data_IF_255866824805
#
_entry.id   IF_255866824805
#
_cell.length_a   1.000
_cell.length_b   1.000
_cell.length_c   1.000
_cell.angle_alpha   90.00
_cell.angle_beta   90.00
_cell.angle_gamma   90.00
#
_symmetry.space_group_name_H-M   'P 1'
#
loop_
_entity.id
_entity.type
_entity.pdbx_description
1 polymer ?
2 non-polymer ?
3 non-polymer ?
4 non-polymer ?
5 water ?
#
# COMPACT_ATOMS: atom_id res chain seq x y z
N UNK A 17 -25.77 -24.42 -34.33
CA UNK A 17 -26.10 -23.03 -34.00
C UNK A 17 -26.37 -22.88 -32.50
N UNK A 18 -26.14 -23.95 -31.74
CA UNK A 18 -26.49 -23.97 -30.32
C UNK A 18 -25.51 -23.14 -29.49
N UNK A 19 -26.05 -22.45 -28.48
CA UNK A 19 -25.24 -21.82 -27.45
C UNK A 19 -25.22 -22.72 -26.21
N UNK A 20 -24.08 -22.68 -25.51
CA UNK A 20 -23.87 -23.51 -24.34
C UNK A 20 -23.47 -22.66 -23.16
N UNK A 21 -23.95 -23.06 -21.98
CA UNK A 21 -23.64 -22.40 -20.72
C UNK A 21 -23.37 -23.48 -19.70
N UNK A 22 -22.68 -23.09 -18.63
CA UNK A 22 -22.49 -23.99 -17.50
C UNK A 22 -22.52 -23.19 -16.22
N UNK A 23 -23.03 -23.81 -15.16
CA UNK A 23 -22.81 -23.24 -13.84
C UNK A 23 -21.38 -23.53 -13.41
N UNK A 24 -20.90 -22.75 -12.44
CA UNK A 24 -19.53 -22.82 -11.96
C UNK A 24 -19.55 -23.32 -10.52
N UNK A 25 -19.41 -24.64 -10.34
CA UNK A 25 -19.44 -25.21 -9.00
C UNK A 25 -18.25 -24.75 -8.15
N UNK A 26 -17.14 -24.39 -8.79
CA UNK A 26 -15.92 -24.00 -8.09
C UNK A 26 -15.44 -22.66 -8.63
N UNK A 27 -16.04 -21.56 -8.17
CA UNK A 27 -15.72 -20.25 -8.78
C UNK A 27 -14.30 -19.76 -8.50
N UNK A 28 -13.64 -20.22 -7.43
CA UNK A 28 -12.23 -19.86 -7.26
C UNK A 28 -11.37 -20.45 -8.37
N UNK A 29 -11.70 -21.63 -8.87
CA UNK A 29 -10.94 -22.19 -9.98
C UNK A 29 -11.16 -21.39 -11.25
N UNK A 30 -12.41 -20.97 -11.50
CA UNK A 30 -12.67 -20.13 -12.67
C UNK A 30 -12.01 -18.76 -12.55
N UNK A 31 -11.97 -18.21 -11.34
CA UNK A 31 -11.29 -16.94 -11.16
C UNK A 31 -9.82 -17.05 -11.55
N UNK A 32 -9.19 -18.15 -11.16
CA UNK A 32 -7.82 -18.41 -11.60
C UNK A 32 -7.73 -18.50 -13.13
N UNK A 33 -8.68 -19.18 -13.76
CA UNK A 33 -8.65 -19.25 -15.22
C UNK A 33 -8.84 -17.87 -15.85
N UNK A 34 -9.69 -17.03 -15.26
CA UNK A 34 -9.87 -15.67 -15.78
C UNK A 34 -8.58 -14.87 -15.66
N UNK A 35 -7.86 -15.05 -14.56
CA UNK A 35 -6.56 -14.39 -14.40
C UNK A 35 -5.62 -14.74 -15.55
N UNK A 36 -5.53 -16.03 -15.87
CA UNK A 36 -4.62 -16.47 -16.94
C UNK A 36 -5.09 -15.93 -18.29
N UNK A 37 -6.35 -16.17 -18.64
CA UNK A 37 -6.81 -15.84 -19.99
C UNK A 37 -6.85 -14.35 -20.23
N UNK A 38 -7.07 -13.54 -19.17
CA UNK A 38 -7.04 -12.09 -19.35
C UNK A 38 -5.65 -11.63 -19.75
N UNK A 39 -4.62 -12.19 -19.12
CA UNK A 39 -3.25 -11.85 -19.49
C UNK A 39 -3.03 -12.04 -20.98
N UNK A 40 -3.37 -13.22 -21.49
CA UNK A 40 -3.07 -13.54 -22.88
C UNK A 40 -4.00 -12.86 -23.87
N UNK A 41 -5.19 -12.45 -23.44
CA UNK A 41 -6.05 -11.62 -24.27
C UNK A 41 -5.38 -10.31 -24.69
N UNK A 42 -4.39 -9.82 -23.92
CA UNK A 42 -3.71 -8.59 -24.28
C UNK A 42 -2.21 -8.76 -24.59
N UNK A 43 -1.55 -9.80 -24.09
CA UNK A 43 -0.10 -9.89 -24.26
C UNK A 43 0.32 -10.28 -25.67
N UNK A 44 -0.57 -10.88 -26.45
CA UNK A 44 -0.25 -11.28 -27.80
C UNK A 44 -0.48 -10.24 -28.88
N UNK A 45 -0.90 -9.02 -28.51
CA UNK A 45 -1.20 -8.02 -29.52
C UNK A 45 0.05 -7.46 -30.18
N UNK A 46 1.14 -7.26 -29.42
CA UNK A 46 2.33 -6.59 -29.93
C UNK A 46 3.58 -7.28 -29.44
N UNK A 47 4.60 -7.34 -30.31
CA UNK A 47 5.91 -7.80 -29.88
C UNK A 47 5.88 -9.17 -29.26
N UNK A 48 6.57 -9.32 -28.12
CA UNK A 48 6.56 -10.58 -27.38
C UNK A 48 5.13 -10.97 -27.04
N UNK A 49 4.73 -12.16 -27.45
CA UNK A 49 3.33 -12.55 -27.33
C UNK A 49 2.95 -13.03 -25.93
N UNK A 50 3.92 -13.20 -25.04
CA UNK A 50 3.67 -13.68 -23.69
C UNK A 50 4.08 -12.66 -22.63
N UNK A 51 4.26 -11.41 -23.02
CA UNK A 51 4.57 -10.32 -22.09
C UNK A 51 3.75 -9.10 -22.49
N UNK A 52 3.46 -8.24 -21.52
CA UNK A 52 2.72 -7.01 -21.74
C UNK A 52 3.68 -5.85 -21.83
N UNK A 53 3.68 -5.15 -22.97
CA UNK A 53 4.40 -3.89 -23.01
C UNK A 53 3.49 -2.80 -22.44
N UNK A 54 4.00 -1.56 -22.43
CA UNK A 54 3.26 -0.45 -21.83
C UNK A 54 1.89 -0.29 -22.49
N UNK A 55 1.83 -0.33 -23.82
CA UNK A 55 0.55 -0.21 -24.52
C UNK A 55 -0.41 -1.34 -24.13
N UNK A 56 0.05 -2.59 -24.22
CA UNK A 56 -0.80 -3.72 -23.85
C UNK A 56 -1.25 -3.61 -22.40
N UNK A 57 -0.33 -3.24 -21.51
CA UNK A 57 -0.65 -3.10 -20.10
C UNK A 57 -1.69 -2.02 -19.87
N UNK A 58 -1.59 -0.91 -20.61
CA UNK A 58 -2.56 0.16 -20.42
C UNK A 58 -3.94 -0.28 -20.87
N UNK A 59 -4.01 -0.96 -22.01
CA UNK A 59 -5.29 -1.49 -22.50
C UNK A 59 -5.91 -2.46 -21.49
N UNK A 60 -5.12 -3.42 -20.99
CA UNK A 60 -5.65 -4.38 -20.02
C UNK A 60 -6.19 -3.66 -18.79
N UNK A 61 -5.45 -2.67 -18.28
CA UNK A 61 -5.89 -1.98 -17.06
C UNK A 61 -7.19 -1.23 -17.29
N UNK A 62 -7.27 -0.46 -18.39
CA UNK A 62 -8.45 0.36 -18.63
C UNK A 62 -9.68 -0.51 -18.88
N UNK A 63 -9.52 -1.60 -19.64
CA UNK A 63 -10.68 -2.45 -19.94
C UNK A 63 -10.99 -3.46 -18.84
N UNK A 64 -9.97 -4.07 -18.23
CA UNK A 64 -10.25 -5.17 -17.32
C UNK A 64 -10.27 -4.77 -15.86
N UNK A 65 -9.59 -3.69 -15.49
CA UNK A 65 -9.51 -3.26 -14.08
C UNK A 65 -9.84 -1.77 -13.92
N UNK A 66 -10.98 -1.30 -14.48
CA UNK A 66 -11.24 0.14 -14.42
C UNK A 66 -11.53 0.66 -13.03
N UNK A 67 -12.05 -0.18 -12.12
CA UNK A 67 -12.31 0.28 -10.75
C UNK A 67 -11.04 0.57 -9.97
N UNK A 68 -9.88 0.13 -10.46
CA UNK A 68 -8.62 0.37 -9.76
C UNK A 68 -7.72 1.34 -10.49
N UNK A 69 -8.18 1.93 -11.60
CA UNK A 69 -7.38 2.90 -12.33
C UNK A 69 -7.24 4.20 -11.56
N UNK A 70 -8.31 4.98 -11.49
CA UNK A 70 -8.30 6.28 -10.86
C UNK A 70 -8.31 7.41 -11.86
N UNK A 71 -8.51 8.63 -11.33
CA UNK A 71 -8.53 9.81 -12.19
C UNK A 71 -7.18 10.02 -12.87
N UNK A 72 -6.09 9.60 -12.23
CA UNK A 72 -4.75 9.72 -12.81
C UNK A 72 -4.63 8.76 -13.99
N UNK A 73 -4.79 9.29 -15.20
CA UNK A 73 -4.70 8.49 -16.42
C UNK A 73 -3.73 9.12 -17.42
N UNK A 74 -2.75 9.87 -16.93
CA UNK A 74 -1.70 10.43 -17.76
C UNK A 74 -0.66 9.36 -18.10
N UNK A 75 0.11 9.64 -19.15
CA UNK A 75 1.13 8.69 -19.59
C UNK A 75 2.24 8.54 -18.56
N UNK A 76 2.49 9.58 -17.75
CA UNK A 76 3.45 9.45 -16.67
C UNK A 76 2.94 8.49 -15.60
N UNK A 77 1.62 8.44 -15.40
CA UNK A 77 1.05 7.50 -14.43
C UNK A 77 1.29 6.06 -14.85
N UNK A 78 1.03 5.74 -16.13
CA UNK A 78 1.24 4.39 -16.60
C UNK A 78 2.73 4.05 -16.67
N UNK A 79 3.59 5.04 -16.92
CA UNK A 79 5.02 4.76 -16.95
C UNK A 79 5.54 4.44 -15.56
N UNK A 80 4.99 5.08 -14.53
CA UNK A 80 5.39 4.74 -13.17
C UNK A 80 4.90 3.35 -12.80
N UNK A 81 3.69 2.99 -13.24
CA UNK A 81 3.17 1.65 -13.01
C UNK A 81 4.01 0.59 -13.71
N UNK A 82 4.30 0.81 -15.00
CA UNK A 82 5.19 -0.08 -15.73
C UNK A 82 6.50 -0.28 -14.99
N UNK A 83 7.05 0.80 -14.42
CA UNK A 83 8.33 0.70 -13.74
C UNK A 83 8.21 -0.03 -12.42
N UNK A 84 7.08 0.13 -11.72
CA UNK A 84 6.88 -0.57 -10.45
C UNK A 84 6.63 -2.06 -10.67
N UNK A 85 6.08 -2.45 -11.83
CA UNK A 85 5.77 -3.86 -12.08
C UNK A 85 6.90 -4.60 -12.77
N UNK A 86 7.67 -3.92 -13.61
CA UNK A 86 8.74 -4.55 -14.40
C UNK A 86 9.96 -4.74 -13.51
N UNK A 87 9.95 -5.84 -12.75
CA UNK A 87 10.98 -6.06 -11.74
C UNK A 87 12.34 -6.34 -12.37
N UNK A 88 12.38 -7.13 -13.44
CA UNK A 88 13.65 -7.47 -14.06
C UNK A 88 14.11 -6.41 -15.07
N UNK A 89 13.39 -5.29 -15.16
CA UNK A 89 13.82 -4.14 -15.96
C UNK A 89 14.01 -4.49 -17.44
N UNK A 90 13.11 -5.30 -17.99
CA UNK A 90 13.12 -5.60 -19.41
C UNK A 90 12.04 -4.84 -20.18
N UNK A 91 11.44 -3.83 -19.56
CA UNK A 91 10.38 -3.02 -20.15
C UNK A 91 9.19 -3.84 -20.60
N UNK A 92 8.98 -4.99 -19.97
CA UNK A 92 7.79 -5.81 -20.21
C UNK A 92 7.29 -6.32 -18.86
N UNK A 93 6.01 -6.68 -18.83
CA UNK A 93 5.42 -7.32 -17.66
C UNK A 93 5.14 -8.77 -18.04
N UNK A 94 5.87 -9.72 -17.45
CA UNK A 94 5.61 -11.12 -17.75
C UNK A 94 4.52 -11.65 -16.82
N UNK A 95 4.21 -12.94 -16.94
CA UNK A 95 3.07 -13.46 -16.19
C UNK A 95 3.34 -13.45 -14.69
N UNK A 96 4.59 -13.72 -14.29
CA UNK A 96 4.94 -13.68 -12.87
C UNK A 96 4.76 -12.27 -12.31
N UNK A 97 5.23 -11.25 -13.05
CA UNK A 97 5.13 -9.87 -12.56
C UNK A 97 3.69 -9.39 -12.56
N UNK A 98 2.88 -9.92 -13.48
CA UNK A 98 1.46 -9.65 -13.51
C UNK A 98 0.75 -10.27 -12.31
N UNK A 99 1.18 -11.45 -11.89
CA UNK A 99 0.65 -12.06 -10.68
C UNK A 99 0.97 -11.23 -9.43
N UNK A 100 2.19 -10.69 -9.34
CA UNK A 100 2.52 -9.83 -8.20
C UNK A 100 1.58 -8.64 -8.18
N UNK A 101 1.35 -8.04 -9.35
CA UNK A 101 0.39 -6.95 -9.47
C UNK A 101 -0.98 -7.37 -8.96
N UNK A 102 -1.48 -8.53 -9.39
CA UNK A 102 -2.82 -8.94 -8.99
C UNK A 102 -2.89 -9.21 -7.49
N UNK A 103 -1.84 -9.81 -6.93
CA UNK A 103 -1.80 -10.06 -5.49
C UNK A 103 -1.85 -8.75 -4.71
N UNK A 104 -1.07 -7.75 -5.15
CA UNK A 104 -1.16 -6.43 -4.54
C UNK A 104 -2.59 -5.89 -4.55
N UNK A 105 -3.30 -6.07 -5.67
CA UNK A 105 -4.67 -5.59 -5.73
C UNK A 105 -5.55 -6.37 -4.77
N UNK A 106 -5.41 -7.71 -4.77
CA UNK A 106 -6.17 -8.52 -3.82
C UNK A 106 -5.92 -8.06 -2.40
N UNK A 107 -4.67 -7.80 -2.05
CA UNK A 107 -4.34 -7.43 -0.67
C UNK A 107 -4.90 -6.07 -0.30
N UNK A 108 -4.99 -5.15 -1.26
CA UNK A 108 -5.71 -3.91 -1.02
C UNK A 108 -7.18 -4.18 -0.76
N UNK A 109 -7.84 -4.91 -1.67
CA UNK A 109 -9.25 -5.23 -1.49
C UNK A 109 -9.51 -5.89 -0.15
N UNK A 110 -8.61 -6.76 0.28
CA UNK A 110 -8.82 -7.47 1.53
C UNK A 110 -8.71 -6.52 2.72
N UNK A 111 -7.82 -5.53 2.64
CA UNK A 111 -7.69 -4.56 3.72
C UNK A 111 -8.98 -3.79 3.96
N UNK A 112 -9.71 -3.56 2.89
CA UNK A 112 -10.99 -2.85 2.96
C UNK A 112 -12.06 -3.89 3.17
N UNK A 113 -11.72 -4.93 3.91
CA UNK A 113 -12.70 -6.01 4.13
C UNK A 113 -12.70 -6.40 5.61
N UNK B 17 -5.29 34.62 34.67
CA UNK B 17 -4.35 34.84 33.58
C UNK B 17 -5.04 34.75 32.22
N UNK B 18 -4.38 35.27 31.20
CA UNK B 18 -4.95 35.35 29.87
C UNK B 18 -4.70 34.07 29.07
N UNK B 19 -5.54 33.86 28.07
CA UNK B 19 -5.33 32.82 27.08
C UNK B 19 -4.73 33.46 25.83
N UNK B 20 -3.86 32.72 25.15
CA UNK B 20 -3.12 33.22 24.00
C UNK B 20 -3.36 32.34 22.80
N UNK B 21 -3.43 32.96 21.62
CA UNK B 21 -3.66 32.27 20.37
C UNK B 21 -2.71 32.84 19.32
N UNK B 22 -2.47 32.05 18.27
CA UNK B 22 -1.72 32.57 17.13
C UNK B 22 -2.28 32.00 15.85
N UNK B 23 -2.17 32.78 14.78
CA UNK B 23 -2.34 32.25 13.45
C UNK B 23 -1.08 31.49 13.05
N UNK B 24 -1.20 30.67 12.02
CA UNK B 24 -0.12 29.79 11.60
C UNK B 24 0.24 30.14 10.16
N UNK B 25 1.20 31.07 10.02
CA UNK B 25 1.65 31.48 8.69
C UNK B 25 2.23 30.32 7.88
N UNK B 26 2.79 29.30 8.56
CA UNK B 26 3.44 28.18 7.90
C UNK B 26 2.88 26.88 8.47
N UNK B 27 1.72 26.45 8.00
CA UNK B 27 1.11 25.22 8.55
C UNK B 27 1.94 23.97 8.32
N UNK B 28 2.76 23.91 7.28
CA UNK B 28 3.58 22.72 7.09
C UNK B 28 4.61 22.61 8.21
N UNK B 29 5.14 23.75 8.68
CA UNK B 29 6.02 23.74 9.85
C UNK B 29 5.27 23.28 11.10
N UNK B 30 4.02 23.72 11.27
CA UNK B 30 3.30 23.27 12.45
C UNK B 30 2.93 21.80 12.34
N UNK B 31 2.63 21.30 11.13
CA UNK B 31 2.38 19.88 10.96
C UNK B 31 3.57 19.04 11.40
N UNK B 32 4.79 19.43 11.00
CA UNK B 32 5.98 18.75 11.48
C UNK B 32 6.08 18.79 13.00
N UNK B 33 5.74 19.93 13.60
CA UNK B 33 5.81 20.03 15.05
C UNK B 33 4.80 19.09 15.70
N UNK B 34 3.58 19.00 15.16
CA UNK B 34 2.60 18.08 15.71
C UNK B 34 3.05 16.63 15.58
N UNK B 35 3.69 16.29 14.46
CA UNK B 35 4.18 14.92 14.30
C UNK B 35 5.24 14.60 15.34
N UNK B 36 6.09 15.57 15.69
CA UNK B 36 7.12 15.35 16.69
C UNK B 36 6.48 15.21 18.07
N UNK B 37 5.59 16.14 18.42
CA UNK B 37 5.10 16.17 19.80
C UNK B 37 4.15 15.01 20.06
N UNK B 38 3.36 14.62 19.06
CA UNK B 38 2.43 13.51 19.24
C UNK B 38 3.16 12.23 19.61
N UNK B 39 4.33 12.00 18.99
CA UNK B 39 5.16 10.87 19.37
C UNK B 39 5.48 10.92 20.86
N UNK B 40 6.06 12.02 21.32
CA UNK B 40 6.53 12.09 22.69
C UNK B 40 5.39 12.12 23.70
N UNK B 41 4.20 12.52 23.26
CA UNK B 41 3.03 12.43 24.13
C UNK B 41 2.81 11.01 24.64
N UNK B 42 3.05 10.01 23.79
CA UNK B 42 2.84 8.62 24.18
C UNK B 42 4.11 7.86 24.50
N UNK B 43 5.22 8.16 23.83
CA UNK B 43 6.45 7.37 24.03
C UNK B 43 6.94 7.49 25.47
N UNK B 44 6.76 8.64 26.10
CA UNK B 44 7.27 8.81 27.45
C UNK B 44 6.38 8.27 28.55
N UNK B 45 5.40 7.44 28.22
CA UNK B 45 4.50 6.93 29.25
C UNK B 45 5.07 5.70 29.98
N UNK B 46 5.54 4.71 29.23
CA UNK B 46 6.12 3.51 29.83
C UNK B 46 7.57 3.33 29.37
N UNK B 47 8.30 2.55 30.17
CA UNK B 47 9.65 2.11 29.85
C UNK B 47 10.56 3.15 29.22
N UNK B 48 11.06 2.81 28.03
CA UNK B 48 11.89 3.71 27.25
C UNK B 48 11.08 4.95 26.88
N UNK B 49 11.49 6.12 27.37
CA UNK B 49 10.71 7.34 27.18
C UNK B 49 10.68 7.80 25.73
N UNK B 50 11.61 7.31 24.90
CA UNK B 50 11.76 7.77 23.52
C UNK B 50 11.38 6.70 22.51
N UNK B 51 10.74 5.63 22.96
CA UNK B 51 10.28 4.57 22.09
C UNK B 51 8.85 4.21 22.48
N UNK B 52 8.07 3.80 21.50
CA UNK B 52 6.71 3.34 21.71
C UNK B 52 6.71 1.83 21.88
N UNK B 53 6.23 1.34 23.02
CA UNK B 53 5.96 -0.08 23.12
C UNK B 53 4.58 -0.36 22.50
N UNK B 54 4.18 -1.63 22.50
CA UNK B 54 2.94 -1.99 21.83
C UNK B 54 1.75 -1.27 22.46
N UNK B 55 1.77 -1.08 23.77
CA UNK B 55 0.66 -0.43 24.45
C UNK B 55 0.64 1.06 24.16
N UNK B 56 1.82 1.69 24.09
CA UNK B 56 1.88 3.10 23.72
C UNK B 56 1.51 3.30 22.25
N UNK B 57 1.97 2.41 21.38
CA UNK B 57 1.62 2.50 19.96
C UNK B 57 0.11 2.38 19.75
N UNK B 58 -0.52 1.37 20.37
CA UNK B 58 -1.96 1.19 20.20
C UNK B 58 -2.73 2.42 20.69
N UNK B 59 -2.24 3.08 21.74
CA UNK B 59 -2.90 4.29 22.21
C UNK B 59 -2.79 5.43 21.20
N UNK B 60 -1.59 5.63 20.64
CA UNK B 60 -1.40 6.71 19.67
C UNK B 60 -2.28 6.49 18.43
N UNK B 61 -2.34 5.26 17.93
CA UNK B 61 -3.16 5.01 16.74
C UNK B 61 -4.63 5.24 17.04
N UNK B 62 -5.12 4.72 18.16
CA UNK B 62 -6.54 4.80 18.44
C UNK B 62 -6.97 6.22 18.81
N UNK B 63 -6.10 6.99 19.48
CA UNK B 63 -6.48 8.35 19.84
C UNK B 63 -6.17 9.37 18.75
N UNK B 64 -5.02 9.26 18.08
CA UNK B 64 -4.57 10.30 17.16
C UNK B 64 -4.84 10.00 15.71
N UNK B 65 -4.91 8.72 15.34
CA UNK B 65 -5.14 8.33 13.94
C UNK B 65 -6.33 7.39 13.80
N UNK B 66 -7.49 7.73 14.36
CA UNK B 66 -8.64 6.80 14.27
C UNK B 66 -9.13 6.58 12.86
N UNK B 67 -9.04 7.58 11.98
CA UNK B 67 -9.52 7.42 10.61
C UNK B 67 -8.71 6.44 9.79
N UNK B 68 -7.58 5.95 10.33
CA UNK B 68 -6.76 4.95 9.65
C UNK B 68 -6.78 3.62 10.41
N UNK B 69 -7.59 3.53 11.47
CA UNK B 69 -7.62 2.34 12.31
C UNK B 69 -8.38 1.20 11.65
N UNK B 70 -9.68 1.39 11.45
CA UNK B 70 -10.53 0.36 10.87
C UNK B 70 -11.16 -0.54 11.91
N UNK B 71 -12.12 -1.35 11.45
CA UNK B 71 -12.82 -2.27 12.33
C UNK B 71 -11.87 -3.32 12.90
N UNK B 72 -10.82 -3.67 12.17
CA UNK B 72 -9.83 -4.65 12.62
C UNK B 72 -9.01 -4.04 13.75
N UNK B 73 -9.37 -4.37 14.99
CA UNK B 73 -8.71 -3.82 16.18
C UNK B 73 -8.24 -4.91 17.13
N UNK B 74 -8.18 -6.16 16.69
CA UNK B 74 -7.72 -7.26 17.51
C UNK B 74 -6.24 -7.11 17.86
N UNK B 75 -5.82 -7.87 18.87
CA UNK B 75 -4.42 -7.81 19.29
C UNK B 75 -3.48 -8.32 18.21
N UNK B 76 -3.95 -9.29 17.41
CA UNK B 76 -3.11 -9.79 16.32
C UNK B 76 -2.86 -8.70 15.27
N UNK B 77 -3.82 -7.81 15.06
CA UNK B 77 -3.60 -6.68 14.17
C UNK B 77 -2.50 -5.77 14.70
N UNK B 78 -2.58 -5.42 15.98
CA UNK B 78 -1.58 -4.50 16.54
C UNK B 78 -0.21 -5.15 16.67
N UNK B 79 -0.16 -6.46 16.90
CA UNK B 79 1.13 -7.13 16.94
C UNK B 79 1.76 -7.20 15.57
N UNK B 80 0.95 -7.44 14.53
CA UNK B 80 1.48 -7.39 13.17
C UNK B 80 1.94 -5.98 12.82
N UNK B 81 1.18 -4.97 13.24
CA UNK B 81 1.58 -3.60 12.99
C UNK B 81 2.95 -3.33 13.60
N UNK B 82 3.14 -3.74 14.86
CA UNK B 82 4.42 -3.59 15.54
C UNK B 82 5.54 -4.25 14.75
N UNK B 83 5.31 -5.49 14.27
CA UNK B 83 6.37 -6.22 13.58
C UNK B 83 6.75 -5.52 12.28
N UNK B 84 5.78 -4.94 11.60
CA UNK B 84 6.07 -4.20 10.38
C UNK B 84 6.81 -2.89 10.65
N UNK B 85 6.54 -2.27 11.79
CA UNK B 85 7.19 -1.01 12.13
C UNK B 85 8.54 -1.20 12.80
N UNK B 86 8.72 -2.31 13.52
CA UNK B 86 9.93 -2.58 14.29
C UNK B 86 11.02 -3.14 13.36
N UNK B 87 11.62 -2.24 12.57
CA UNK B 87 12.58 -2.66 11.56
C UNK B 87 13.87 -3.16 12.18
N UNK B 88 14.33 -2.55 13.26
CA UNK B 88 15.54 -3.00 13.91
C UNK B 88 15.28 -4.07 14.96
N UNK B 89 14.05 -4.58 15.00
CA UNK B 89 13.66 -5.74 15.79
C UNK B 89 14.13 -5.63 17.24
N UNK B 90 13.86 -4.49 17.86
CA UNK B 90 14.07 -4.32 19.30
C UNK B 90 12.77 -4.26 20.09
N UNK B 91 11.65 -4.64 19.46
CA UNK B 91 10.31 -4.73 20.06
C UNK B 91 9.68 -3.38 20.38
N UNK B 92 10.28 -2.27 19.93
CA UNK B 92 9.70 -0.96 20.15
C UNK B 92 9.76 -0.16 18.86
N UNK B 93 9.04 0.96 18.83
CA UNK B 93 9.03 1.85 17.67
C UNK B 93 9.73 3.14 18.07
N UNK B 94 10.91 3.38 17.50
CA UNK B 94 11.64 4.61 17.77
C UNK B 94 11.15 5.70 16.83
N UNK B 95 11.66 6.93 17.01
CA UNK B 95 11.10 8.03 16.23
C UNK B 95 11.32 7.84 14.74
N UNK B 96 12.47 7.29 14.35
CA UNK B 96 12.72 7.06 12.92
C UNK B 96 11.72 6.06 12.33
N UNK B 97 11.45 4.96 13.04
CA UNK B 97 10.46 4.01 12.54
C UNK B 97 9.06 4.61 12.55
N UNK B 98 8.80 5.56 13.45
CA UNK B 98 7.53 6.27 13.47
C UNK B 98 7.39 7.18 12.26
N UNK B 99 8.49 7.77 11.79
CA UNK B 99 8.41 8.59 10.58
C UNK B 99 8.09 7.73 9.35
N UNK B 100 8.72 6.57 9.24
CA UNK B 100 8.41 5.64 8.15
C UNK B 100 6.92 5.35 8.14
N UNK B 101 6.36 5.06 9.31
CA UNK B 101 4.91 4.81 9.41
C UNK B 101 4.12 6.00 8.90
N UNK B 102 4.43 7.20 9.39
CA UNK B 102 3.69 8.39 8.97
C UNK B 102 3.88 8.68 7.49
N UNK B 103 5.10 8.44 6.98
CA UNK B 103 5.31 8.58 5.54
C UNK B 103 4.42 7.59 4.78
N UNK B 104 4.33 6.35 5.28
CA UNK B 104 3.47 5.37 4.63
C UNK B 104 2.02 5.81 4.62
N UNK B 105 1.56 6.39 5.73
CA UNK B 105 0.17 6.86 5.76
C UNK B 105 -0.04 7.98 4.78
N UNK B 106 0.92 8.92 4.71
CA UNK B 106 0.77 10.06 3.82
C UNK B 106 0.75 9.61 2.36
N UNK B 107 1.52 8.56 2.04
CA UNK B 107 1.51 8.03 0.67
C UNK B 107 0.15 7.42 0.32
N UNK B 108 -0.49 6.76 1.29
CA UNK B 108 -1.86 6.29 1.07
C UNK B 108 -2.80 7.46 0.82
N UNK B 109 -2.74 8.48 1.68
CA UNK B 109 -3.57 9.66 1.50
C UNK B 109 -3.32 10.29 0.14
N UNK B 110 -2.07 10.29 -0.30
CA UNK B 110 -1.75 10.93 -1.57
C UNK B 110 -2.34 10.19 -2.76
N UNK B 111 -2.45 8.86 -2.68
CA UNK B 111 -3.01 8.10 -3.80
C UNK B 111 -4.50 8.37 -3.95
N UNK B 112 -5.26 8.29 -2.85
CA UNK B 112 -6.67 8.68 -2.88
C UNK B 112 -6.85 10.17 -3.14
N UNK B 113 -5.78 10.96 -3.08
CA UNK B 113 -5.84 12.37 -3.46
C UNK B 113 -5.66 12.54 -4.97
N UNK B 114 -4.92 11.64 -5.60
CA UNK B 114 -4.66 11.67 -7.04
C UNK B 114 -5.73 10.93 -7.81
N UNK C 15 -35.36 -24.61 -4.85
CA UNK C 15 -35.50 -23.55 -5.84
C UNK C 15 -36.90 -23.46 -6.44
N UNK C 16 -37.77 -22.69 -5.79
CA UNK C 16 -39.15 -22.52 -6.22
C UNK C 16 -39.48 -21.11 -6.68
N UNK C 17 -38.56 -20.16 -6.57
CA UNK C 17 -38.72 -18.83 -7.13
C UNK C 17 -37.74 -18.67 -8.28
N UNK C 18 -38.03 -17.74 -9.17
CA UNK C 18 -37.10 -17.45 -10.25
C UNK C 18 -35.79 -16.94 -9.66
N UNK C 19 -34.69 -17.28 -10.30
CA UNK C 19 -33.38 -16.75 -9.95
C UNK C 19 -32.91 -15.86 -11.08
N UNK C 20 -32.41 -14.68 -10.75
CA UNK C 20 -32.01 -13.69 -11.73
C UNK C 20 -30.49 -13.53 -11.73
N UNK C 21 -29.93 -13.35 -12.92
CA UNK C 21 -28.49 -13.29 -13.15
C UNK C 21 -28.18 -12.12 -14.05
N UNK C 22 -27.00 -11.54 -13.86
CA UNK C 22 -26.52 -10.41 -14.64
C UNK C 22 -25.12 -10.71 -15.14
N UNK C 23 -24.81 -10.28 -16.35
CA UNK C 23 -23.47 -10.44 -16.89
C UNK C 23 -22.47 -9.57 -16.14
N UNK C 24 -21.19 -9.98 -16.19
CA UNK C 24 -20.10 -9.26 -15.56
C UNK C 24 -19.37 -8.43 -16.61
N UNK C 25 -19.31 -7.12 -16.39
CA UNK C 25 -18.55 -6.27 -17.29
C UNK C 25 -17.05 -6.53 -17.20
N UNK C 26 -16.53 -6.74 -15.99
CA UNK C 26 -15.09 -6.89 -15.77
C UNK C 26 -14.84 -8.17 -14.96
N UNK C 27 -14.80 -9.32 -15.63
CA UNK C 27 -14.66 -10.58 -14.89
C UNK C 27 -13.39 -10.68 -14.06
N UNK C 28 -12.31 -10.01 -14.46
CA UNK C 28 -11.08 -10.05 -13.68
C UNK C 28 -11.26 -9.35 -12.33
N UNK C 29 -12.06 -8.28 -12.29
CA UNK C 29 -12.39 -7.67 -11.01
C UNK C 29 -13.23 -8.61 -10.15
N UNK C 30 -14.19 -9.32 -10.75
CA UNK C 30 -14.94 -10.28 -9.96
C UNK C 30 -14.08 -11.46 -9.53
N UNK C 31 -13.09 -11.84 -10.35
CA UNK C 31 -12.15 -12.87 -9.93
C UNK C 31 -11.43 -12.45 -8.65
N UNK C 32 -10.98 -11.20 -8.58
CA UNK C 32 -10.34 -10.70 -7.37
C UNK C 32 -11.29 -10.75 -6.18
N UNK C 33 -12.54 -10.30 -6.36
CA UNK C 33 -13.52 -10.38 -5.28
C UNK C 33 -13.70 -11.82 -4.78
N UNK C 34 -13.76 -12.79 -5.70
CA UNK C 34 -13.95 -14.18 -5.29
C UNK C 34 -12.73 -14.68 -4.53
N UNK C 35 -11.53 -14.29 -4.96
CA UNK C 35 -10.34 -14.69 -4.23
C UNK C 35 -10.38 -14.20 -2.79
N UNK C 36 -10.78 -12.94 -2.59
CA UNK C 36 -10.82 -12.36 -1.25
C UNK C 36 -11.93 -13.00 -0.42
N UNK C 37 -13.10 -13.22 -1.03
CA UNK C 37 -14.22 -13.68 -0.21
C UNK C 37 -14.10 -15.16 0.14
N UNK C 38 -13.55 -15.97 -0.76
CA UNK C 38 -13.37 -17.39 -0.48
C UNK C 38 -12.44 -17.60 0.69
N UNK C 39 -11.40 -16.76 0.81
CA UNK C 39 -10.48 -16.84 1.94
C UNK C 39 -11.23 -16.68 3.26
N UNK C 40 -12.06 -15.63 3.36
CA UNK C 40 -12.74 -15.32 4.61
C UNK C 40 -13.90 -16.26 4.87
N UNK C 41 -14.48 -16.84 3.82
CA UNK C 41 -15.48 -17.88 3.96
C UNK C 41 -15.00 -19.01 4.87
N UNK C 42 -13.70 -19.32 4.83
CA UNK C 42 -13.13 -20.38 5.66
C UNK C 42 -12.26 -19.87 6.80
N UNK C 43 -11.59 -18.73 6.63
CA UNK C 43 -10.68 -18.26 7.67
C UNK C 43 -11.42 -17.83 8.93
N UNK C 44 -12.69 -17.48 8.82
CA UNK C 44 -13.45 -17.04 9.97
C UNK C 44 -14.23 -18.14 10.65
N UNK C 45 -13.94 -19.41 10.36
CA UNK C 45 -14.70 -20.50 10.94
C UNK C 45 -14.25 -20.85 12.36
N UNK C 46 -12.96 -20.73 12.66
CA UNK C 46 -12.45 -21.02 13.99
C UNK C 46 -11.17 -20.24 14.24
N UNK C 47 -10.89 -19.98 15.52
CA UNK C 47 -9.64 -19.33 15.90
C UNK C 47 -9.55 -17.92 15.37
N UNK C 48 -8.34 -17.53 14.99
CA UNK C 48 -8.15 -16.25 14.31
C UNK C 48 -9.03 -16.19 13.07
N UNK C 49 -9.91 -15.20 13.02
CA UNK C 49 -10.87 -15.09 11.92
C UNK C 49 -10.23 -14.63 10.63
N UNK C 50 -8.97 -14.21 10.67
CA UNK C 50 -8.30 -13.65 9.50
C UNK C 50 -7.11 -14.50 9.06
N UNK C 51 -6.97 -15.70 9.62
CA UNK C 51 -5.99 -16.67 9.17
C UNK C 51 -6.67 -18.02 8.99
N UNK C 52 -6.09 -18.85 8.13
CA UNK C 52 -6.56 -20.21 7.93
C UNK C 52 -5.72 -21.17 8.75
N UNK C 53 -6.37 -21.98 9.57
CA UNK C 53 -5.66 -23.09 10.20
C UNK C 53 -5.73 -24.31 9.28
N UNK C 54 -5.15 -25.42 9.73
CA UNK C 54 -5.06 -26.60 8.88
C UNK C 54 -6.44 -27.12 8.50
N UNK C 55 -7.38 -27.12 9.45
CA UNK C 55 -8.72 -27.62 9.14
C UNK C 55 -9.43 -26.71 8.15
N UNK C 56 -9.24 -25.39 8.29
CA UNK C 56 -9.87 -24.44 7.38
C UNK C 56 -9.24 -24.48 5.99
N UNK C 57 -7.91 -24.55 5.93
CA UNK C 57 -7.23 -24.67 4.65
C UNK C 57 -7.62 -25.96 3.93
N UNK C 58 -7.71 -27.06 4.68
CA UNK C 58 -8.08 -28.32 4.06
C UNK C 58 -9.50 -28.28 3.52
N UNK C 59 -10.41 -27.65 4.27
CA UNK C 59 -11.76 -27.46 3.77
C UNK C 59 -11.78 -26.59 2.52
N UNK C 60 -10.98 -25.52 2.51
CA UNK C 60 -10.92 -24.63 1.35
C UNK C 60 -10.49 -25.40 0.09
N UNK C 61 -9.35 -26.08 0.16
CA UNK C 61 -8.85 -26.82 -1.00
C UNK C 61 -9.83 -27.88 -1.46
N UNK C 62 -10.43 -28.60 -0.51
CA UNK C 62 -11.29 -29.71 -0.89
C UNK C 62 -12.55 -29.22 -1.59
N UNK C 63 -13.14 -28.14 -1.10
CA UNK C 63 -14.40 -27.68 -1.67
C UNK C 63 -14.19 -26.68 -2.80
N UNK C 64 -13.13 -25.87 -2.72
CA UNK C 64 -12.97 -24.76 -3.64
C UNK C 64 -11.96 -25.02 -4.75
N UNK C 65 -10.98 -25.92 -4.54
CA UNK C 65 -9.96 -26.21 -5.54
C UNK C 65 -9.79 -27.72 -5.80
N UNK C 66 -10.88 -28.47 -5.98
CA UNK C 66 -10.73 -29.93 -6.15
C UNK C 66 -10.00 -30.33 -7.42
N UNK C 67 -10.08 -29.54 -8.50
CA UNK C 67 -9.42 -29.93 -9.74
C UNK C 67 -7.91 -29.96 -9.60
N UNK C 68 -7.35 -29.32 -8.57
CA UNK C 68 -5.92 -29.23 -8.38
C UNK C 68 -5.38 -30.22 -7.33
N UNK C 69 -6.24 -31.00 -6.69
CA UNK C 69 -5.86 -31.90 -5.61
C UNK C 69 -5.45 -33.29 -6.08
N UNK C 70 -5.62 -33.59 -7.37
CA UNK C 70 -5.28 -34.90 -7.90
C UNK C 70 -5.93 -36.07 -7.18
N UNK C 71 -7.09 -35.84 -6.55
CA UNK C 71 -7.83 -36.85 -5.79
C UNK C 71 -6.98 -37.49 -4.70
N UNK C 72 -6.04 -36.74 -4.15
CA UNK C 72 -5.18 -37.25 -3.10
C UNK C 72 -5.75 -36.87 -1.74
N UNK C 73 -5.94 -37.88 -0.89
CA UNK C 73 -6.55 -37.68 0.42
C UNK C 73 -5.80 -38.46 1.50
N UNK C 74 -4.48 -38.57 1.37
CA UNK C 74 -3.73 -39.43 2.28
C UNK C 74 -3.69 -38.88 3.70
N UNK C 75 -3.72 -37.54 3.84
CA UNK C 75 -3.67 -36.75 5.08
C UNK C 75 -2.25 -36.27 5.40
N UNK C 76 -1.25 -37.07 5.06
CA UNK C 76 0.14 -36.62 5.26
C UNK C 76 0.50 -35.53 4.27
N UNK C 77 -0.13 -35.52 3.10
CA UNK C 77 0.22 -34.58 2.04
C UNK C 77 -0.05 -33.14 2.44
N UNK C 78 -1.16 -32.89 3.13
CA UNK C 78 -1.56 -31.52 3.43
C UNK C 78 -0.51 -30.80 4.27
N UNK C 79 0.08 -31.48 5.27
CA UNK C 79 1.01 -30.78 6.15
C UNK C 79 2.23 -30.29 5.40
N UNK C 80 2.64 -31.00 4.35
CA UNK C 80 3.73 -30.52 3.50
C UNK C 80 3.34 -29.19 2.85
N UNK C 81 2.15 -29.15 2.23
CA UNK C 81 1.66 -27.92 1.63
C UNK C 81 1.52 -26.83 2.68
N UNK C 82 0.93 -27.15 3.83
CA UNK C 82 0.74 -26.16 4.89
C UNK C 82 2.06 -25.55 5.31
N UNK C 83 3.11 -26.38 5.47
CA UNK C 83 4.42 -25.82 5.82
C UNK C 83 4.97 -24.98 4.68
N UNK C 84 4.72 -25.40 3.43
CA UNK C 84 5.09 -24.61 2.27
C UNK C 84 4.42 -23.24 2.31
N UNK C 85 3.09 -23.22 2.51
CA UNK C 85 2.36 -21.95 2.52
C UNK C 85 2.68 -21.13 3.76
N UNK C 86 2.87 -21.79 4.90
CA UNK C 86 3.18 -21.08 6.14
C UNK C 86 4.61 -20.56 6.09
N UNK C 87 4.78 -19.35 5.55
CA UNK C 87 6.12 -18.81 5.34
C UNK C 87 6.68 -18.21 6.63
N UNK C 88 5.86 -17.46 7.36
CA UNK C 88 6.29 -16.92 8.65
C UNK C 88 6.29 -17.97 9.75
N UNK C 89 5.93 -19.21 9.43
CA UNK C 89 5.99 -20.33 10.37
C UNK C 89 5.21 -20.04 11.65
N UNK C 90 3.93 -19.66 11.50
CA UNK C 90 3.05 -19.46 12.64
C UNK C 90 1.88 -20.43 12.62
N UNK C 91 2.02 -21.55 11.90
CA UNK C 91 1.06 -22.65 11.83
C UNK C 91 -0.26 -22.28 11.17
N UNK C 92 -0.37 -21.08 10.59
CA UNK C 92 -1.58 -20.70 9.87
C UNK C 92 -1.22 -19.95 8.59
N UNK C 93 -2.21 -19.81 7.70
CA UNK C 93 -2.05 -19.14 6.41
C UNK C 93 -2.83 -17.84 6.44
N UNK C 94 -2.13 -16.71 6.35
CA UNK C 94 -2.78 -15.41 6.32
C UNK C 94 -3.12 -15.06 4.86
N UNK C 95 -3.57 -13.84 4.61
CA UNK C 95 -4.07 -13.55 3.27
C UNK C 95 -2.92 -13.40 2.27
N UNK C 96 -1.82 -12.78 2.70
CA UNK C 96 -0.66 -12.62 1.82
C UNK C 96 -0.08 -13.96 1.40
N UNK C 97 0.02 -14.91 2.34
CA UNK C 97 0.52 -16.25 1.99
C UNK C 97 -0.48 -17.00 1.13
N UNK C 98 -1.77 -16.74 1.31
CA UNK C 98 -2.78 -17.31 0.44
C UNK C 98 -2.65 -16.75 -0.98
N UNK C 99 -2.28 -15.47 -1.11
CA UNK C 99 -2.08 -14.88 -2.43
C UNK C 99 -0.86 -15.46 -3.14
N UNK C 100 0.21 -15.73 -2.38
CA UNK C 100 1.37 -16.41 -2.95
C UNK C 100 0.96 -17.78 -3.49
N UNK C 101 0.11 -18.47 -2.74
CA UNK C 101 -0.39 -19.78 -3.14
C UNK C 101 -1.16 -19.69 -4.45
N UNK C 102 -2.16 -18.82 -4.52
CA UNK C 102 -2.95 -18.68 -5.73
C UNK C 102 -2.10 -18.25 -6.92
N UNK C 103 -1.23 -17.27 -6.72
CA UNK C 103 -0.32 -16.86 -7.79
C UNK C 103 0.46 -18.06 -8.33
N UNK C 104 0.92 -18.92 -7.43
CA UNK C 104 1.67 -20.10 -7.79
C UNK C 104 0.85 -21.08 -8.61
N UNK C 105 -0.39 -21.34 -8.18
CA UNK C 105 -1.28 -22.18 -8.97
C UNK C 105 -1.48 -21.58 -10.36
N UNK C 106 -1.69 -20.26 -10.41
CA UNK C 106 -1.97 -19.61 -11.70
C UNK C 106 -0.77 -19.69 -12.64
N UNK C 107 0.44 -19.54 -12.10
CA UNK C 107 1.64 -19.70 -12.91
C UNK C 107 1.73 -21.11 -13.48
N UNK C 108 1.31 -22.11 -12.71
CA UNK C 108 1.35 -23.48 -13.19
C UNK C 108 0.39 -23.69 -14.35
N UNK C 109 -0.83 -23.16 -14.22
CA UNK C 109 -1.79 -23.24 -15.32
C UNK C 109 -1.30 -22.47 -16.55
N UNK C 110 -0.64 -21.33 -16.34
CA UNK C 110 -0.15 -20.56 -17.48
C UNK C 110 0.94 -21.33 -18.22
N UNK C 111 1.83 -22.00 -17.47
CA UNK C 111 2.89 -22.75 -18.14
C UNK C 111 2.32 -23.95 -18.89
N UNK C 112 1.26 -24.56 -18.38
CA UNK C 112 0.62 -25.63 -19.14
C UNK C 112 0.09 -25.12 -20.48
N UNK C 113 -0.57 -23.96 -20.47
CA UNK C 113 -1.08 -23.36 -21.70
C UNK C 113 0.05 -23.00 -22.66
N UNK C 114 1.09 -22.32 -22.16
CA UNK C 114 2.13 -21.81 -23.05
C UNK C 114 2.98 -22.93 -23.65
N UNK C 115 3.19 -24.01 -22.91
CA UNK C 115 3.96 -25.12 -23.41
C UNK C 115 3.18 -26.19 -24.10
N UNK C 116 1.85 -26.10 -24.13
CA UNK C 116 1.05 -27.22 -24.64
C UNK C 116 1.45 -27.66 -26.04
N UNK C 117 1.58 -26.78 -27.04
CA UNK C 117 1.90 -27.26 -28.40
C UNK C 117 3.23 -28.01 -28.51
N UNK C 118 4.07 -27.98 -27.47
CA UNK C 118 5.34 -28.70 -27.48
C UNK C 118 5.29 -30.01 -26.71
N UNK C 119 4.20 -30.30 -26.02
CA UNK C 119 4.13 -31.46 -25.16
C UNK C 119 3.48 -32.64 -25.88
N UNK C 120 3.72 -33.83 -25.33
CA UNK C 120 3.12 -35.07 -25.78
C UNK C 120 2.84 -35.92 -24.56
N UNK C 121 1.81 -36.78 -24.60
CA UNK C 121 1.49 -37.60 -23.43
C UNK C 121 2.59 -38.59 -23.08
N UNK D 16 -14.39 42.20 5.56
CA UNK D 16 -15.73 42.77 5.57
C UNK D 16 -16.78 41.74 6.02
N UNK D 17 -16.40 40.46 5.99
CA UNK D 17 -17.29 39.38 6.40
C UNK D 17 -16.62 38.57 7.50
N UNK D 18 -17.42 37.99 8.39
CA UNK D 18 -16.87 37.18 9.46
C UNK D 18 -16.22 35.92 8.91
N UNK D 19 -15.15 35.50 9.56
CA UNK D 19 -14.50 34.21 9.28
C UNK D 19 -14.76 33.26 10.43
N UNK D 20 -15.10 32.02 10.12
CA UNK D 20 -15.49 31.06 11.13
C UNK D 20 -14.46 29.94 11.21
N UNK D 21 -14.18 29.48 12.42
CA UNK D 21 -13.14 28.50 12.67
C UNK D 21 -13.68 27.39 13.56
N UNK D 22 -13.09 26.21 13.42
CA UNK D 22 -13.50 25.03 14.15
C UNK D 22 -12.28 24.29 14.66
N UNK D 23 -12.36 23.78 15.88
CA UNK D 23 -11.26 22.99 16.40
C UNK D 23 -11.18 21.66 15.66
N UNK D 24 -10.00 21.06 15.68
CA UNK D 24 -9.80 19.76 15.05
C UNK D 24 -9.57 18.71 16.12
N UNK D 25 -10.26 17.59 16.01
CA UNK D 25 -10.20 16.57 17.04
C UNK D 25 -8.88 15.80 17.00
N UNK D 26 -8.35 15.56 15.80
CA UNK D 26 -7.11 14.78 15.64
C UNK D 26 -6.08 15.58 14.84
N UNK D 27 -5.30 16.43 15.49
CA UNK D 27 -4.36 17.27 14.73
C UNK D 27 -3.30 16.50 13.96
N UNK D 28 -2.99 15.26 14.35
CA UNK D 28 -2.05 14.46 13.57
C UNK D 28 -2.62 14.08 12.21
N UNK D 29 -3.91 13.74 12.15
CA UNK D 29 -4.52 13.47 10.85
C UNK D 29 -4.54 14.73 9.99
N UNK D 30 -4.82 15.88 10.60
CA UNK D 30 -4.76 17.13 9.85
C UNK D 30 -3.33 17.46 9.43
N UNK D 31 -2.36 17.22 10.33
CA UNK D 31 -0.96 17.36 9.95
C UNK D 31 -0.66 16.57 8.67
N UNK D 32 -1.11 15.31 8.61
CA UNK D 32 -0.92 14.51 7.40
C UNK D 32 -1.66 15.11 6.22
N UNK D 33 -2.90 15.55 6.42
CA UNK D 33 -3.64 16.21 5.36
C UNK D 33 -2.89 17.42 4.84
N UNK D 34 -2.36 18.25 5.76
CA UNK D 34 -1.64 19.46 5.36
C UNK D 34 -0.40 19.09 4.55
N UNK D 35 0.29 18.02 4.96
CA UNK D 35 1.48 17.60 4.27
C UNK D 35 1.18 17.17 2.84
N UNK D 36 0.05 16.50 2.64
CA UNK D 36 -0.30 16.06 1.28
C UNK D 36 -0.73 17.24 0.42
N UNK D 37 -1.61 18.10 0.94
CA UNK D 37 -2.13 19.16 0.07
C UNK D 37 -1.09 20.24 -0.19
N UNK D 38 -0.17 20.49 0.75
CA UNK D 38 0.89 21.46 0.48
C UNK D 38 1.77 21.01 -0.68
N UNK D 39 2.07 19.71 -0.76
CA UNK D 39 2.78 19.19 -1.91
C UNK D 39 2.06 19.55 -3.21
N UNK D 40 0.75 19.31 -3.25
CA UNK D 40 0.04 19.49 -4.51
C UNK D 40 -0.23 20.96 -4.80
N UNK D 41 -0.34 21.80 -3.76
CA UNK D 41 -0.45 23.23 -3.97
C UNK D 41 0.61 23.75 -4.93
N UNK D 42 1.83 23.23 -4.83
CA UNK D 42 2.92 23.64 -5.70
C UNK D 42 3.20 22.66 -6.84
N UNK D 43 3.06 21.35 -6.63
CA UNK D 43 3.41 20.42 -7.70
C UNK D 43 2.45 20.54 -8.87
N UNK D 44 1.18 20.86 -8.61
CA UNK D 44 0.23 20.97 -9.68
C UNK D 44 0.27 22.25 -10.49
N UNK D 45 1.26 23.12 -10.26
CA UNK D 45 1.27 24.41 -10.96
C UNK D 45 1.76 24.27 -12.39
N UNK D 46 2.75 23.40 -12.62
CA UNK D 46 3.49 23.37 -13.87
C UNK D 46 3.86 21.93 -14.22
N UNK D 47 3.91 21.64 -15.51
CA UNK D 47 4.38 20.34 -15.98
C UNK D 47 3.63 19.20 -15.33
N UNK D 48 4.35 18.14 -14.98
CA UNK D 48 3.77 17.04 -14.22
C UNK D 48 3.11 17.59 -12.97
N UNK D 49 1.82 17.30 -12.79
CA UNK D 49 1.07 17.86 -11.69
C UNK D 49 1.38 17.18 -10.36
N UNK D 50 2.13 16.08 -10.40
CA UNK D 50 2.45 15.30 -9.22
C UNK D 50 3.96 15.26 -8.95
N UNK D 51 4.73 16.09 -9.63
CA UNK D 51 6.13 16.28 -9.29
C UNK D 51 6.44 17.77 -9.18
N UNK D 52 7.34 18.09 -8.25
CA UNK D 52 7.84 19.44 -8.05
C UNK D 52 9.02 19.69 -8.98
N UNK D 53 8.88 20.63 -9.90
CA UNK D 53 10.07 21.03 -10.64
C UNK D 53 10.87 21.99 -9.76
N UNK D 54 12.02 22.45 -10.27
CA UNK D 54 12.89 23.27 -9.44
C UNK D 54 12.24 24.60 -9.06
N UNK D 55 11.38 25.15 -9.92
CA UNK D 55 10.70 26.40 -9.58
C UNK D 55 9.62 26.17 -8.53
N UNK D 56 8.78 25.16 -8.72
CA UNK D 56 7.77 24.80 -7.72
C UNK D 56 8.41 24.42 -6.38
N UNK D 57 9.55 23.72 -6.41
CA UNK D 57 10.19 23.33 -5.17
C UNK D 57 10.75 24.54 -4.42
N UNK D 58 11.35 25.48 -5.13
CA UNK D 58 11.85 26.70 -4.50
C UNK D 58 10.71 27.48 -3.84
N UNK D 59 9.59 27.62 -4.53
CA UNK D 59 8.42 28.27 -3.94
C UNK D 59 7.99 27.55 -2.67
N UNK D 60 7.84 26.23 -2.73
CA UNK D 60 7.40 25.45 -1.57
C UNK D 60 8.33 25.67 -0.39
N UNK D 61 9.64 25.54 -0.61
CA UNK D 61 10.58 25.65 0.50
C UNK D 61 10.54 27.06 1.10
N UNK D 62 10.66 28.07 0.25
CA UNK D 62 10.75 29.45 0.73
C UNK D 62 9.45 29.93 1.35
N UNK D 63 8.30 29.45 0.87
CA UNK D 63 7.04 29.90 1.45
C UNK D 63 6.58 29.02 2.61
N UNK D 64 6.78 27.70 2.51
CA UNK D 64 6.22 26.79 3.48
C UNK D 64 7.20 26.37 4.56
N UNK D 65 8.51 26.44 4.30
CA UNK D 65 9.51 25.97 5.28
C UNK D 65 10.64 26.98 5.53
N UNK D 66 10.33 28.29 5.67
CA UNK D 66 11.43 29.26 5.79
C UNK D 66 12.22 29.12 7.09
N UNK D 67 11.63 28.57 8.16
CA UNK D 67 12.37 28.41 9.41
C UNK D 67 13.52 27.42 9.27
N UNK D 68 13.53 26.59 8.22
CA UNK D 68 14.58 25.60 8.05
C UNK D 68 15.57 25.97 6.95
N UNK D 69 15.41 27.15 6.34
CA UNK D 69 16.30 27.62 5.29
C UNK D 69 17.46 28.46 5.81
N UNK D 70 17.51 28.75 7.11
CA UNK D 70 18.61 29.47 7.70
C UNK D 70 18.90 30.82 7.07
N UNK D 71 17.89 31.43 6.42
CA UNK D 71 18.04 32.68 5.68
C UNK D 71 19.14 32.62 4.64
N UNK D 72 19.51 31.42 4.19
CA UNK D 72 20.54 31.30 3.16
C UNK D 72 19.96 31.70 1.81
N UNK D 73 20.53 32.75 1.22
CA UNK D 73 20.09 33.22 -0.09
C UNK D 73 21.04 32.80 -1.20
N UNK D 74 22.08 32.04 -0.89
CA UNK D 74 23.02 31.61 -1.91
C UNK D 74 22.33 30.72 -2.93
N UNK D 75 22.36 31.15 -4.19
CA UNK D 75 21.63 30.43 -5.23
C UNK D 75 22.26 29.08 -5.53
N UNK D 76 23.58 28.95 -5.38
CA UNK D 76 24.24 27.68 -5.66
C UNK D 76 23.97 26.66 -4.57
N UNK D 77 24.00 27.08 -3.30
CA UNK D 77 23.66 26.18 -2.21
C UNK D 77 22.20 25.76 -2.27
N UNK D 78 21.32 26.73 -2.53
CA UNK D 78 19.90 26.42 -2.71
C UNK D 78 19.69 25.42 -3.83
N UNK D 79 20.53 25.47 -4.87
CA UNK D 79 20.46 24.47 -5.92
C UNK D 79 21.02 23.12 -5.45
N UNK D 80 22.07 23.17 -4.61
CA UNK D 80 22.63 21.93 -4.08
C UNK D 80 21.63 21.22 -3.18
N UNK D 81 20.88 22.00 -2.38
CA UNK D 81 19.81 21.42 -1.58
C UNK D 81 18.77 20.74 -2.45
N UNK D 82 18.20 21.50 -3.40
CA UNK D 82 17.15 20.96 -4.25
C UNK D 82 17.62 19.73 -5.02
N UNK D 83 18.91 19.66 -5.35
CA UNK D 83 19.45 18.50 -6.05
C UNK D 83 19.52 17.28 -5.13
N UNK D 84 19.85 17.51 -3.85
CA UNK D 84 19.92 16.40 -2.90
C UNK D 84 18.56 15.78 -2.66
N UNK D 85 17.51 16.60 -2.64
CA UNK D 85 16.18 16.06 -2.39
C UNK D 85 15.73 15.14 -3.53
N UNK D 86 16.26 15.35 -4.73
CA UNK D 86 15.95 14.50 -5.89
C UNK D 86 16.88 13.29 -5.87
N UNK D 87 16.39 12.16 -5.34
CA UNK D 87 17.24 11.00 -5.10
C UNK D 87 17.32 10.07 -6.29
N UNK D 88 16.27 9.97 -7.11
CA UNK D 88 16.31 9.15 -8.31
C UNK D 88 16.85 9.91 -9.53
N UNK D 89 17.25 11.16 -9.36
CA UNK D 89 17.99 11.92 -10.37
C UNK D 89 17.18 12.12 -11.65
N UNK D 90 15.88 12.38 -11.52
CA UNK D 90 15.07 12.76 -12.66
C UNK D 90 14.75 14.25 -12.66
N UNK D 91 15.44 15.02 -11.83
CA UNK D 91 15.39 16.48 -11.75
C UNK D 91 14.08 17.02 -11.20
N UNK D 92 13.19 16.16 -10.70
CA UNK D 92 11.99 16.61 -10.01
C UNK D 92 11.89 15.89 -8.66
N UNK D 93 11.11 16.46 -7.76
CA UNK D 93 10.85 15.90 -6.45
C UNK D 93 9.44 15.34 -6.46
N UNK D 94 9.31 14.01 -6.33
CA UNK D 94 8.00 13.38 -6.30
C UNK D 94 7.55 13.25 -4.84
N UNK D 95 6.33 12.75 -4.62
CA UNK D 95 5.79 12.75 -3.28
C UNK D 95 6.61 11.90 -2.33
N UNK D 96 7.17 10.78 -2.81
CA UNK D 96 7.97 9.93 -1.93
C UNK D 96 9.25 10.62 -1.51
N UNK D 97 9.93 11.31 -2.43
CA UNK D 97 11.13 12.05 -2.05
C UNK D 97 10.78 13.18 -1.09
N UNK D 98 9.57 13.74 -1.22
CA UNK D 98 9.11 14.81 -0.34
C UNK D 98 8.88 14.29 1.08
N UNK D 99 8.33 13.08 1.21
CA UNK D 99 8.20 12.44 2.52
C UNK D 99 9.55 12.16 3.16
N UNK D 100 10.53 11.72 2.37
CA UNK D 100 11.86 11.45 2.92
C UNK D 100 12.44 12.72 3.53
N UNK D 101 12.35 13.84 2.82
CA UNK D 101 13.03 15.00 3.37
C UNK D 101 12.22 15.62 4.51
N UNK D 102 10.89 15.51 4.48
CA UNK D 102 10.10 15.93 5.65
C UNK D 102 10.39 15.05 6.86
N UNK D 103 10.50 13.74 6.67
CA UNK D 103 10.91 12.87 7.77
C UNK D 103 12.25 13.29 8.33
N UNK D 104 13.17 13.66 7.44
CA UNK D 104 14.50 14.04 7.86
C UNK D 104 14.47 15.32 8.69
N UNK D 105 13.68 16.30 8.25
CA UNK D 105 13.50 17.51 9.06
C UNK D 105 12.89 17.16 10.41
N UNK D 106 11.86 16.32 10.41
CA UNK D 106 11.25 15.89 11.66
C UNK D 106 12.28 15.20 12.57
N UNK D 107 13.11 14.33 11.99
CA UNK D 107 14.11 13.63 12.80
C UNK D 107 15.10 14.59 13.44
N UNK D 108 15.52 15.63 12.70
CA UNK D 108 16.44 16.62 13.26
C UNK D 108 15.76 17.44 14.36
N UNK D 109 14.48 17.76 14.18
CA UNK D 109 13.77 18.48 15.23
C UNK D 109 13.61 17.62 16.47
N UNK D 110 13.37 16.33 16.29
CA UNK D 110 13.24 15.43 17.42
C UNK D 110 14.56 15.28 18.16
N UNK D 111 15.68 15.26 17.43
CA UNK D 111 16.97 15.18 18.09
C UNK D 111 17.26 16.45 18.90
N UNK D 112 16.81 17.61 18.42
CA UNK D 112 16.97 18.84 19.19
C UNK D 112 16.18 18.79 20.49
N UNK D 113 14.92 18.32 20.42
CA UNK D 113 14.12 18.17 21.64
C UNK D 113 14.75 17.16 22.59
N UNK D 114 15.09 15.97 22.11
CA UNK D 114 15.60 14.97 23.03
C UNK D 114 16.94 15.37 23.63
N UNK D 115 17.76 16.09 22.86
CA UNK D 115 19.08 16.46 23.32
C UNK D 115 19.19 17.79 24.05
N UNK D 116 18.13 18.62 24.03
CA UNK D 116 18.25 20.00 24.53
C UNK D 116 18.75 20.08 25.97
N UNK D 117 18.22 19.32 26.94
CA UNK D 117 18.71 19.46 28.32
C UNK D 117 20.20 19.21 28.47
N UNK D 118 20.82 18.50 27.55
CA UNK D 118 22.24 18.21 27.66
C UNK D 118 23.13 19.22 26.93
N UNK D 119 22.54 20.20 26.24
CA UNK D 119 23.32 21.10 25.42
C UNK D 119 23.43 22.48 26.10
N UNK D 120 24.24 23.32 25.50
CA UNK D 120 24.39 24.72 25.85
C UNK D 120 24.64 25.48 24.55
N UNK D 121 24.49 26.81 24.56
CA UNK D 121 24.80 27.58 23.37
C UNK D 121 26.28 27.87 23.27
N UNK D 122 26.69 28.29 22.10
CA UNK D 122 28.08 28.65 21.85
C UNK D 122 28.41 29.96 22.58
N UNK D 123 29.58 29.98 23.19
CA UNK D 123 30.15 31.12 23.95
C UNK D 123 29.36 31.35 25.22
X LIG E 1 3.15 -8.34 -25.97
X LIG F 1 9.56 -7.64 -16.73
X LIG G 1 -16.30 -15.01 -12.75
X LIG G 1 -16.51 -16.06 -11.80
X LIG G 1 -14.83 -14.60 -12.64
X LIG G 1 -14.27 -15.27 -11.49
X LIG H 1 7.89 4.11 26.04
X LIG I 1 12.44 -0.68 16.74
X LIG J 1 6.34 12.46 6.84
X LIG J 1 7.26 12.07 5.80
X LIG J 1 7.04 12.35 8.18
X LIG J 1 7.50 11.00 8.38
X LIG K 1 -1.53 20.44 12.20
X LIG K 1 -0.99 20.67 10.89
X LIG K 1 -2.46 21.62 12.44
X LIG K 1 -2.16 22.57 11.40
X LIG L 1 7.27 -29.04 -3.03
X LIG L 1 0.30 -26.90 -4.54
X LIG L 1 6.94 -30.14 -2.52
X LIG L 1 5.82 -30.47 -2.00
X LIG L 1 4.82 -29.57 -1.94
X LIG L 1 5.60 -31.86 -1.44
X LIG L 1 4.43 -32.19 -0.91
X LIG L 1 3.30 -31.16 -0.85
X LIG L 1 3.48 -29.94 -1.34
X LIG L 1 2.46 -27.05 -5.29
X LIG L 1 1.22 -27.91 -5.13
X LIG L 1 4.26 -28.03 -3.66
X LIG L 1 1.97 -25.70 -5.63
X LIG L 1 6.57 -27.80 -2.96
X LIG L 1 3.30 -26.95 -4.01
X LIG L 1 -1.18 -27.37 -4.60
X LIG L 1 -1.49 -28.59 -4.24
X LIG L 1 -2.95 -29.06 -4.29
X LIG L 1 -3.89 -28.23 -4.68
X LIG L 1 -3.54 -26.80 -5.11
X LIG L 1 5.02 -28.02 -2.58
X LIG L 1 -2.28 -26.40 -5.07
X LIG L 1 0.51 -25.60 -5.31
X LIG L 1 2.81 -24.67 -6.18
X LIG L 1 2.16 -23.32 -6.50
X LIG L 1 3.23 -25.99 -3.32
X LIG L 1 3.95 -24.92 -6.36
X LIG M 1 -9.35 -19.22 11.16
X LIG N 1 1.62 -18.14 8.31
X LIG O 1 24.37 16.73 2.13
X LIG O 1 17.48 19.49 4.36
X LIG O 1 24.61 17.54 1.21
X LIG O 1 24.06 18.69 1.02
X LIG O 1 22.85 18.92 1.56
X LIG O 1 24.75 19.78 0.22
X LIG O 1 24.15 20.96 0.04
X LIG O 1 22.77 21.22 0.66
X LIG O 1 22.17 20.27 1.37
X LIG O 1 19.54 18.79 5.09
X LIG O 1 18.83 20.04 4.65
X LIG O 1 21.57 18.32 3.52
X LIG O 1 18.51 17.89 5.66
X LIG O 1 23.15 16.54 2.84
X LIG O 1 20.15 18.06 3.88
X LIG O 1 16.39 20.58 4.20
X LIG O 1 16.51 21.75 4.80
X LIG O 1 15.43 22.81 4.62
X LIG O 1 14.37 22.56 3.87
X LIG O 1 14.23 21.20 3.15
X LIG O 1 22.09 17.72 2.47
X LIG O 1 15.17 20.28 3.32
X LIG O 1 17.17 18.57 5.52
X LIG O 1 18.73 16.58 6.20
X LIG O 1 17.48 15.86 6.72
X LIG O 1 19.50 17.28 3.26
X LIG O 1 19.82 16.10 6.28
X LIG P 1 4.84 20.15 -11.34
X LIG Q 1 13.10 12.72 -8.32
X LIG R 1 6.37 28.12 -10.39
#
# INVERSE_FOLDING_TARGET
HMHHHHHHSSGVDLGTENLYFQSMACPLEKALDVMVSTFHKYSGKEGDKFKLNKSELKELLTRELPSFLGKRTDEAAFQKLMSNLDSNRDNEVDFQEYCVFLSCIAMMCNEFFEGFPDKQPRK
HMHHHHHHSSGVDLGTENLYFQSMACPLEKALDVMVSTFHKYSGKEGDKFKLNKSELKELLTRELPSFLGKRTDEAAFQKLMSNLDSNRDNEVDFQEYCVFLSCIAMMCNEFFEGFPDKQPRK
HMHHHHHHSSGVDLGTENLYFQSMACPLEKALDVMVSTFHKYSGKEGDKFKLNKSELKELLTRELPSFLGKRTDEAAFQKLMSNLDSNRDNEVDFQEYCVFLSCIAMMCNEFFEGFPDKQPRK
HMHHHHHHSSGVDLGTENLYFQSMACPLEKALDVMVSTFHKYSGKEGDKFKLNKSELKELLTRELPSFLGKRTDEAAFQKLMSNLDSNRDNEVDFQEYCVFLSCIAMMCNEFFEGFPDKQPRK
CA CA
CA CA
EDO C1 O1 C2 O2
CA CA
CA CA
EDO C1 O1 C2 O2
EDO C1 O1 C2 O2
82Q C4 C14 C5 C6 C11 C7 C8 C9 C10 C12 C13 N1 N2 C3 C1 C15 C16 C17 C18 C19 C2 C20 C21 C22 C23 O1 O2
CA CA
CA CA
82Q C4 C14 C5 C6 C11 C7 C8 C9 C10 C12 C13 N1 N2 C3 C1 C15 C16 C17 C18 C19 C2 C20 C21 C22 C23 O1 O2
CA CA
CA CA
CA CA
#
